data_IF_425082454917
#
_entry.id   IF_425082454917
#
_cell.length_a   1.000
_cell.length_b   1.000
_cell.length_c   1.000
_cell.angle_alpha   90.00
_cell.angle_beta   90.00
_cell.angle_gamma   90.00
#
_symmetry.space_group_name_H-M   'P 1'
#
loop_
_entity.id
_entity.type
_entity.pdbx_description
1 polymer ?
#
# COMPACT_ATOMS: atom_id res chain seq x y z
N UNK A 1 11.41 -11.89 21.06
CA UNK A 1 12.84 -12.86 21.46
C UNK A 1 12.65 -12.80 22.52
N UNK A 2 12.27 -14.51 22.57
CA UNK A 2 12.10 -15.42 23.92
C UNK A 2 13.21 -16.61 24.29
N UNK A 3 13.55 -16.10 25.18
CA UNK A 3 14.63 -17.10 25.94
C UNK A 3 13.98 -18.13 26.88
N UNK A 4 14.25 -19.62 26.26
CA UNK A 4 13.65 -20.60 27.11
C UNK A 4 14.20 -22.55 26.73
N UNK A 5 13.49 -22.90 27.34
CA UNK A 5 14.25 -24.05 27.08
C UNK A 5 13.30 -24.79 25.86
N UNK A 6 13.67 -25.78 25.07
CA UNK A 6 12.58 -26.53 24.59
C UNK A 6 12.75 -28.05 25.40
N UNK A 7 11.26 -28.39 25.45
CA UNK A 7 10.85 -29.60 26.24
C UNK A 7 10.07 -30.33 25.23
N UNK A 8 9.85 -31.53 25.99
CA UNK A 8 8.97 -32.40 25.44
C UNK A 8 7.17 -32.62 26.39
N UNK A 9 6.53 -32.05 26.07
CA UNK A 9 5.49 -32.76 26.44
C UNK A 9 4.85 -33.49 26.66
N UNK A 10 5.37 -34.66 27.26
CA UNK A 10 5.21 -36.23 27.90
C UNK A 10 3.71 -36.71 27.12
N UNK A 11 2.15 -35.96 27.92
CA UNK A 11 0.76 -36.56 27.42
C UNK A 11 0.72 -36.95 26.75
N UNK A 12 1.10 -35.67 25.09
CA UNK A 12 0.83 -35.35 24.07
C UNK A 12 1.89 -35.93 23.01
N UNK A 13 3.27 -36.26 23.41
CA UNK A 13 4.17 -36.19 22.82
C UNK A 13 4.50 -34.95 21.46
N UNK A 14 4.17 -33.61 22.16
CA UNK A 14 4.34 -31.95 21.73
C UNK A 14 5.64 -31.69 21.85
N UNK A 15 6.41 -31.13 21.08
CA UNK A 15 7.67 -30.54 21.10
C UNK A 15 6.86 -28.97 21.94
N UNK A 16 7.76 -28.39 22.58
CA UNK A 16 7.20 -27.20 23.55
C UNK A 16 8.21 -25.93 24.27
N UNK A 17 8.17 -24.76 24.03
CA UNK A 17 9.06 -24.17 24.45
C UNK A 17 8.69 -23.43 25.93
N UNK A 18 9.07 -23.87 26.70
CA UNK A 18 8.68 -23.33 27.92
C UNK A 18 9.82 -21.77 28.20
N UNK A 19 9.28 -20.88 27.90
CA UNK A 19 9.44 -19.30 28.30
C UNK A 19 10.07 -18.81 29.85
N UNK A 20 11.57 -18.71 29.69
CA UNK A 20 11.92 -17.98 31.09
C UNK A 20 11.78 -16.35 31.30
N UNK A 21 12.19 -15.61 29.67
CA UNK A 21 11.71 -14.17 29.58
C UNK A 21 11.76 -13.88 28.14
N UNK A 22 11.00 -13.26 28.07
CA UNK A 22 10.55 -12.54 27.06
C UNK A 22 10.85 -11.05 26.45
N UNK A 23 11.41 -10.46 25.56
CA UNK A 23 11.20 -8.98 24.98
C UNK A 23 11.24 -9.01 23.85
N UNK A 24 10.10 -8.00 23.89
CA UNK A 24 9.97 -7.72 22.12
C UNK A 24 10.92 -7.60 20.78
N UNK A 25 10.71 -8.00 19.97
CA UNK A 25 12.07 -8.05 19.04
C UNK A 25 11.57 -7.44 17.71
N UNK A 26 12.55 -6.08 17.54
CA UNK A 26 12.32 -6.06 16.38
C UNK A 26 11.44 -5.13 15.89
N UNK A 27 9.61 -5.54 16.15
CA UNK A 27 8.44 -4.91 15.75
C UNK A 27 8.33 -3.63 16.31
N UNK A 28 8.82 -3.79 18.00
CA UNK A 28 8.72 -2.37 19.02
C UNK A 28 9.38 -1.55 18.02
N UNK A 29 10.95 -1.21 17.90
CA UNK A 29 11.90 -0.87 17.29
C UNK A 29 11.29 -0.22 15.79
N UNK A 30 11.17 -0.84 15.03
CA UNK A 30 10.27 -0.43 13.50
C UNK A 30 8.86 0.32 13.58
N UNK A 31 7.89 -0.07 15.11
CA UNK A 31 7.07 0.80 15.16
C UNK A 31 7.26 2.00 15.82
N UNK A 32 8.20 2.24 16.52
CA UNK A 32 9.23 3.88 17.08
C UNK A 32 9.93 4.38 15.96
N UNK A 33 10.27 3.99 15.00
CA UNK A 33 10.69 4.40 14.06
C UNK A 33 9.63 4.62 13.04
N UNK A 34 8.40 4.39 12.84
CA UNK A 34 7.25 4.77 11.86
C UNK A 34 6.90 5.93 12.69
N UNK A 35 6.66 5.97 14.18
CA UNK A 35 5.84 6.90 14.77
C UNK A 35 6.74 8.45 14.72
N UNK A 36 7.92 8.23 15.15
CA UNK A 36 9.15 9.19 14.69
C UNK A 36 9.54 9.69 13.34
N UNK A 37 8.76 9.18 12.50
CA UNK A 37 8.86 9.44 11.24
C UNK A 37 7.52 9.88 10.50
N UNK A 38 6.80 9.88 11.01
CA UNK A 38 5.41 10.19 11.34
C UNK A 38 5.28 11.41 11.66
N UNK A 39 5.55 11.91 12.90
CA UNK A 39 5.97 13.21 13.49
C UNK A 39 6.26 14.13 12.69
N UNK A 40 7.76 13.70 12.27
CA UNK A 40 8.44 14.44 11.62
C UNK A 40 7.89 14.56 9.93
N UNK A 41 7.17 14.18 9.18
CA UNK A 41 6.23 14.86 8.13
C UNK A 41 5.56 15.31 8.32
N UNK A 42 4.71 15.08 9.69
CA UNK A 42 3.12 15.18 9.83
C UNK A 42 3.78 17.01 10.42
N UNK A 43 4.56 17.17 10.93
CA UNK A 43 5.50 18.55 11.57
C UNK A 43 6.32 19.36 10.24
N UNK A 44 6.11 18.97 9.48
CA UNK A 44 6.67 19.39 7.84
C UNK A 44 5.25 19.66 7.07
N UNK A 45 4.14 19.50 7.68
CA UNK A 45 3.04 19.68 7.05
C UNK A 45 2.99 18.50 5.26
N UNK A 46 3.48 17.52 5.27
CA UNK A 46 3.55 16.67 4.22
C UNK A 46 2.47 16.01 4.13
N UNK A 47 1.58 15.67 5.11
CA UNK A 47 0.19 15.01 5.22
C UNK A 47 -1.08 15.58 5.33
N UNK A 48 -0.73 17.26 4.96
CA UNK A 48 -1.76 18.45 5.02
C UNK A 48 -2.83 18.08 4.28
N UNK A 49 -4.50 18.00 4.25
CA UNK A 49 -5.24 17.88 3.90
C UNK A 49 -5.52 18.85 2.49
N UNK A 50 -5.38 19.98 2.44
CA UNK A 50 -4.70 20.65 1.75
C UNK A 50 -3.75 20.57 0.38
N UNK A 51 -3.07 19.58 0.34
CA UNK A 51 -2.23 19.09 -0.47
C UNK A 51 -2.97 17.85 -1.16
N UNK A 52 -3.71 17.64 -0.82
CA UNK A 52 -4.39 16.26 -1.32
C UNK A 52 -5.23 16.63 -2.38
N UNK A 53 -4.65 16.03 -3.63
CA UNK A 53 -5.47 16.37 -4.84
C UNK A 53 -6.88 15.68 -4.91
N UNK A 54 -7.45 15.90 -5.52
CA UNK A 54 -8.74 15.76 -5.79
C UNK A 54 -9.18 14.35 -7.21
N UNK A 55 -9.55 12.93 -6.58
CA UNK A 55 -9.60 11.84 -7.51
C UNK A 55 -10.40 12.39 -9.04
N UNK A 56 -10.64 12.13 -9.50
CA UNK A 56 -10.94 12.51 -10.81
C UNK A 56 -12.22 11.69 -11.41
N UNK A 57 -13.13 12.16 -11.02
CA UNK A 57 -14.35 11.64 -11.08
C UNK A 57 -14.70 10.59 -12.35
N UNK A 58 -14.22 10.98 -13.16
CA UNK A 58 -13.58 10.15 -14.66
C UNK A 58 -12.60 9.90 -14.65
N UNK A 59 -12.95 8.91 -14.87
CA UNK A 59 -11.04 8.07 -14.86
C UNK A 59 -10.66 7.61 -16.46
N UNK A 60 -10.10 8.02 -17.56
CA UNK A 60 -9.49 7.13 -18.57
C UNK A 60 -8.28 6.11 -18.58
N UNK A 61 -7.37 6.81 -17.96
CA UNK A 61 -6.28 6.37 -17.83
C UNK A 61 -5.90 5.75 -16.46
N UNK A 62 -5.32 4.61 -16.08
CA UNK A 62 -4.65 4.46 -14.83
C UNK A 62 -3.20 3.73 -14.48
N UNK A 63 -2.53 4.53 -14.31
CA UNK A 63 -0.85 3.44 -13.92
C UNK A 63 -0.98 2.75 -12.54
N UNK A 64 -0.59 1.34 -12.69
CA UNK A 64 -0.89 0.68 -11.79
C UNK A 64 0.67 0.02 -11.31
N UNK A 65 0.96 0.44 -9.53
CA UNK A 65 2.14 0.25 -9.53
C UNK A 65 2.50 -0.57 -8.53
N UNK A 66 2.67 -1.89 -9.10
CA UNK A 66 2.62 -2.85 -7.97
C UNK A 66 4.05 -3.87 -8.75
N UNK A 67 4.16 -5.37 -7.97
CA UNK A 67 4.47 -6.09 -8.48
C UNK A 67 3.66 -7.42 -9.57
N UNK A 68 4.02 -7.48 -10.88
CA UNK A 68 3.42 -8.28 -11.78
C UNK A 68 2.80 -9.69 -11.34
N UNK A 69 3.57 -10.26 -10.06
CA UNK A 69 3.92 -11.15 -9.75
C UNK A 69 2.74 -11.50 -8.44
N UNK A 70 2.55 -10.25 -7.91
CA UNK A 70 1.61 -10.20 -6.59
C UNK A 70 0.19 -10.38 -6.98
N UNK A 71 -0.62 -11.17 -5.80
CA UNK A 71 -1.72 -11.41 -6.30
C UNK A 71 -2.49 -10.24 -6.58
N UNK A 72 -2.15 -9.28 -5.41
CA UNK A 72 -2.90 -7.73 -6.04
C UNK A 72 -3.02 -7.39 -7.18
N UNK A 73 -2.47 -7.41 -7.94
CA UNK A 73 -2.22 -7.32 -9.58
C UNK A 73 -3.58 -7.63 -9.74
N UNK A 74 -3.70 -8.80 -9.70
CA UNK A 74 -4.89 -10.19 -10.97
C UNK A 74 -6.09 -9.44 -10.20
N UNK A 75 -6.34 -9.34 -8.91
CA UNK A 75 -7.15 -8.29 -8.35
C UNK A 75 -8.03 -6.99 -8.86
N UNK A 76 -6.85 -6.50 -8.66
CA UNK A 76 -7.35 -4.60 -9.20
C UNK A 76 -7.60 -4.82 -11.05
N UNK A 77 -6.47 -6.05 -11.19
CA UNK A 77 -7.24 -6.09 -12.89
C UNK A 77 -9.03 -6.42 -13.05
N UNK A 78 -9.18 -7.22 -12.48
CA UNK A 78 -10.20 -8.07 -12.53
C UNK A 78 -12.01 -7.15 -11.62
N UNK A 79 -11.27 -6.56 -10.94
CA UNK A 79 -11.98 -5.18 -10.71
C UNK A 79 -12.07 -3.75 -11.30
N UNK A 80 -11.27 -3.54 -11.87
CA UNK A 80 -11.35 -2.04 -13.18
C UNK A 80 -12.39 -3.34 -13.92
N UNK A 81 -11.56 -4.43 -15.16
CA UNK A 81 -12.34 -4.70 -15.93
C UNK A 81 -14.27 -4.81 -15.60
N UNK A 82 -14.14 -5.18 -14.52
CA UNK A 82 -15.91 -5.36 -13.95
C UNK A 82 -16.35 -4.22 -14.03
N UNK A 83 -15.86 -2.89 -13.30
CA UNK A 83 -16.85 -1.80 -12.70
C UNK A 83 -16.35 -1.03 -13.79
N UNK A 84 -15.62 -0.65 -14.19
CA UNK A 84 -14.74 0.56 -15.40
C UNK A 84 -14.04 0.14 -16.25
N UNK A 85 -14.56 -0.71 -17.59
CA UNK A 85 -13.97 -1.39 -18.38
C UNK A 85 -13.73 -0.34 -19.46
N UNK A 86 -13.79 0.76 -19.39
CA UNK A 86 -13.39 2.13 -20.18
C UNK A 86 -12.17 2.25 -20.16
N UNK A 87 -11.72 2.29 -18.59
CA UNK A 87 -10.51 2.50 -18.00
C UNK A 87 -9.07 1.68 -19.02
N UNK A 88 -8.55 2.30 -19.35
CA UNK A 88 -6.88 1.51 -19.71
C UNK A 88 -6.12 1.28 -18.56
N UNK A 89 -5.49 0.42 -18.37
CA UNK A 89 -4.72 0.43 -17.19
C UNK A 89 -3.29 0.50 -18.01
N UNK A 90 -2.32 1.03 -17.38
CA UNK A 90 -0.96 0.91 -17.16
C UNK A 90 -0.10 0.53 -16.26
N UNK A 91 0.34 -0.84 -16.74
CA UNK A 91 1.18 -1.77 -15.24
C UNK A 91 2.79 -0.95 -15.27
N UNK A 92 2.71 -0.86 -14.46
CA UNK A 92 4.55 -0.23 -13.75
C UNK A 92 5.17 -1.00 -12.85
N UNK A 93 5.65 -2.35 -13.22
CA UNK A 93 5.90 -3.03 -11.99
C UNK A 93 7.07 -2.66 -11.25
N UNK A 94 6.87 -3.03 -10.23
CA UNK A 94 7.70 -2.49 -8.86
C UNK A 94 7.82 -3.69 -8.08
N UNK A 95 9.45 -3.55 -7.40
CA UNK A 95 9.56 -4.45 -5.81
C UNK A 95 9.00 -3.48 -5.24
N UNK A 96 7.89 -5.07 -4.18
CA UNK A 96 7.14 -3.95 -2.77
C UNK A 96 7.22 -5.01 -1.84
N UNK A 97 8.28 -5.50 -1.69
CA UNK A 97 8.85 -5.78 -0.07
C UNK A 97 10.46 -6.09 -0.20
N UNK A 98 10.80 -6.06 0.45
CA UNK A 98 12.64 -6.15 0.27
C UNK A 98 13.09 -5.22 0.67
N UNK A 99 14.72 -4.99 0.74
CA UNK A 99 15.37 -3.83 1.13
C UNK A 99 15.18 -2.94 -0.15
N UNK A 100 15.56 -3.63 -1.29
CA UNK A 100 15.41 -2.69 -2.85
C UNK A 100 14.00 -2.08 -2.98
N UNK A 101 13.09 -2.37 -2.34
CA UNK A 101 11.76 -1.78 -2.74
C UNK A 101 11.41 -0.57 -2.60
N UNK A 102 11.90 0.41 -1.81
CA UNK A 102 11.85 1.89 -1.57
C UNK A 102 12.22 2.22 -2.86
N UNK A 103 13.39 2.21 -3.53
CA UNK A 103 14.09 2.72 -4.29
C UNK A 103 13.81 1.89 -5.82
N UNK A 104 12.87 1.06 -5.84
CA UNK A 104 12.20 0.09 -6.97
C UNK A 104 10.86 0.98 -7.23
N UNK A 105 10.33 1.44 -5.72
CA UNK A 105 8.61 1.80 -5.79
C UNK A 105 9.25 3.82 -6.49
N UNK A 106 9.88 4.40 -5.91
CA UNK A 106 10.06 6.03 -5.80
C UNK A 106 10.28 5.84 -7.71
N UNK A 107 11.44 4.83 -8.29
CA UNK A 107 11.36 4.58 -9.75
C UNK A 107 10.32 4.46 -10.41
N UNK A 108 9.31 3.51 -9.84
CA UNK A 108 8.12 3.36 -10.81
C UNK A 108 7.30 4.15 -10.43
N UNK A 109 6.77 5.15 -9.30
CA UNK A 109 5.63 5.84 -9.44
C UNK A 109 6.41 7.16 -10.61
N UNK A 110 7.27 7.65 -10.25
CA UNK A 110 8.13 8.50 -11.48
C UNK A 110 8.26 7.88 -12.64
N UNK A 111 7.94 7.01 -13.01
CA UNK A 111 7.98 6.10 -14.75
C UNK A 111 6.39 6.51 -14.83
N UNK A 112 5.52 5.97 -13.95
CA UNK A 112 4.35 6.32 -13.67
C UNK A 112 3.48 7.48 -14.28
N UNK A 113 4.24 8.28 -13.38
CA UNK A 113 3.73 10.23 -13.32
C UNK A 113 4.13 10.31 -15.28
N UNK A 114 5.13 9.77 -15.76
CA UNK A 114 5.85 10.15 -17.37
C UNK A 114 4.48 9.78 -18.16
N UNK A 115 3.99 8.46 -18.06
CA UNK A 115 3.06 8.11 -18.94
C UNK A 115 1.33 9.02 -18.89
N UNK A 116 1.35 10.16 -18.04
CA UNK A 116 0.32 11.00 -17.50
C UNK A 116 -0.84 10.60 -17.35
N UNK A 117 -1.20 9.60 -16.61
CA UNK A 117 -2.46 8.83 -16.12
C UNK A 117 -3.45 10.03 -15.52
N UNK A 118 -4.44 10.01 -15.46
CA UNK A 118 -5.34 10.66 -14.70
C UNK A 118 -5.40 10.68 -13.28
N UNK A 119 -4.83 8.86 -12.58
CA UNK A 119 -4.59 8.43 -11.69
C UNK A 119 -3.39 7.48 -11.38
N UNK A 120 -2.99 7.72 -10.08
CA UNK A 120 -2.04 6.18 -9.51
C UNK A 120 -2.60 5.26 -9.11
N UNK A 121 -2.65 4.23 -9.00
CA UNK A 121 -2.81 3.15 -8.07
C UNK A 121 -1.45 2.60 -7.49
N UNK A 122 -1.16 2.78 -6.18
CA UNK A 122 -0.26 1.88 -5.78
C UNK A 122 -0.44 1.37 -4.70
N UNK A 123 -0.47 -0.25 -5.19
CA UNK A 123 -0.66 -1.36 -4.14
C UNK A 123 -0.22 -2.24 -4.19
N UNK A 124 -0.20 -2.74 -3.00
CA UNK A 124 0.60 -4.52 -2.45
C UNK A 124 -0.99 -5.22 -1.80
N UNK A 125 -0.41 -6.65 -1.72
CA UNK A 125 -1.51 -7.65 -1.57
C UNK A 125 -0.90 -7.50 -0.01
N UNK A 126 -1.48 -8.64 0.66
CA UNK A 126 -1.39 -9.32 1.60
C UNK A 126 -0.33 -9.94 2.48
N UNK A 127 0.64 -9.80 3.46
CA UNK A 127 1.79 -9.93 3.65
C UNK A 127 2.21 -10.03 4.92
N UNK A 128 2.99 -9.91 5.65
CA UNK A 128 3.65 -9.44 6.89
C UNK A 128 3.78 -8.06 7.37
N UNK A 129 3.91 -7.34 8.62
CA UNK A 129 4.02 -6.44 8.86
C UNK A 129 6.11 -6.01 8.39
N UNK A 130 6.48 -6.54 8.23
CA UNK A 130 7.82 -6.61 8.05
C UNK A 130 7.96 -6.08 6.31
N UNK A 131 6.83 -6.84 5.72
CA UNK A 131 6.83 -6.18 4.10
C UNK A 131 6.26 -5.44 4.06
N UNK A 132 5.60 -4.38 4.82
CA UNK A 132 5.37 -3.05 4.84
C UNK A 132 6.21 -2.44 4.89
N UNK A 133 7.05 -2.43 5.31
CA UNK A 133 8.54 -1.54 5.87
C UNK A 133 8.87 -0.56 4.55
N UNK A 134 8.82 -1.50 3.74
CA UNK A 134 9.34 -0.58 2.28
C UNK A 134 8.18 0.70 2.20
N UNK A 135 6.93 0.55 2.89
CA UNK A 135 5.99 1.73 2.53
C UNK A 135 6.24 2.98 3.28
N UNK A 136 7.05 2.62 4.54
CA UNK A 136 7.66 3.45 6.06
C UNK A 136 8.96 4.32 5.33
N UNK A 137 9.22 4.19 4.06
CA UNK A 137 10.09 4.95 3.84
C UNK A 137 10.05 6.79 3.59
N UNK A 138 10.87 7.91 3.86
CA UNK A 138 10.76 9.04 4.04
C UNK A 138 10.83 9.30 2.23
N UNK A 139 11.58 8.94 1.56
CA UNK A 139 12.18 9.32 0.29
C UNK A 139 10.98 9.02 -0.88
N UNK A 140 10.17 7.84 -0.52
CA UNK A 140 9.00 7.23 -1.20
C UNK A 140 7.62 8.40 -0.67
N UNK A 141 7.79 8.47 0.69
CA UNK A 141 6.22 9.44 1.05
C UNK A 141 6.96 11.00 0.47
N UNK A 142 7.68 11.60 0.43
CA UNK A 142 8.27 13.30 0.05
C UNK A 142 7.97 12.74 -2.00
N UNK A 143 8.37 11.67 -2.39
CA UNK A 143 7.69 11.30 -3.86
C UNK A 143 6.57 11.51 -3.89
N UNK A 144 5.81 10.70 -3.57
CA UNK A 144 4.34 10.24 -3.70
C UNK A 144 3.68 12.06 -3.23
N UNK A 145 3.83 13.05 -2.32
CA UNK A 145 3.56 13.89 -1.97
C UNK A 145 4.26 14.96 -3.20
N UNK A 146 4.87 14.69 -4.31
CA UNK A 146 5.97 15.76 -5.08
C UNK A 146 4.98 15.12 -6.20
N UNK A 147 4.35 14.06 -6.90
CA UNK A 147 3.30 13.77 -7.87
C UNK A 147 2.79 15.12 -8.47
N UNK A 148 2.60 15.62 -9.75
CA UNK A 148 1.16 16.33 -10.13
C UNK A 148 0.03 15.33 -10.17
N UNK A 149 0.08 14.32 -10.27
CA UNK A 149 -0.99 13.00 -10.79
C UNK A 149 -1.30 12.50 -8.93
N UNK A 150 -2.65 12.71 -9.22
CA UNK A 150 -3.23 12.02 -7.87
C UNK A 150 -2.80 10.32 -7.61
N UNK A 151 -2.74 10.37 -6.36
CA UNK A 151 -1.93 8.43 -5.98
C UNK A 151 -3.24 7.94 -4.79
N UNK A 152 -3.45 6.75 -5.75
CA UNK A 152 -4.44 6.10 -4.31
C UNK A 152 -3.64 4.97 -4.32
N UNK A 153 -3.42 4.38 -2.65
CA UNK A 153 -2.79 4.14 -1.70
C UNK A 153 -3.35 2.62 -1.07
N UNK A 154 -3.47 1.60 -1.70
CA UNK A 154 -4.02 -0.01 -1.45
C UNK A 154 -3.10 -0.69 -0.41
N UNK A 155 -1.94 -0.58 0.00
CA UNK A 155 -1.02 -1.55 0.88
C UNK A 155 -0.89 -1.72 2.01
N UNK A 156 -1.82 -1.99 3.04
CA UNK A 156 -2.32 -2.21 4.01
C UNK A 156 -3.51 -2.75 4.09
N UNK A 157 -4.09 -3.35 5.67
CA UNK A 157 -4.97 -3.83 5.94
C UNK A 157 -5.90 -2.57 6.69
N UNK A 158 -7.17 -2.64 6.72
CA UNK A 158 -7.75 -1.99 8.16
C UNK A 158 -7.41 -0.95 9.45
N UNK A 159 -6.32 -1.98 9.91
CA UNK A 159 -5.33 -1.54 10.93
C UNK A 159 -3.92 -0.91 10.66
N UNK A 160 -3.76 -1.39 9.65
CA UNK A 160 -2.29 -1.09 9.16
C UNK A 160 -1.59 -0.17 8.34
N UNK A 161 -1.72 0.99 8.97
CA UNK A 161 -1.18 2.50 8.29
C UNK A 161 0.59 2.33 8.02
N UNK A 162 0.62 2.37 6.99
CA UNK A 162 1.87 3.21 6.37
C UNK A 162 2.08 4.57 6.22
N UNK A 163 3.45 5.36 6.71
CA UNK A 163 3.71 6.38 5.83
C UNK A 163 3.55 7.20 4.38
N UNK A 164 3.73 5.72 3.42
CA UNK A 164 2.80 6.00 2.10
C UNK A 164 1.42 6.42 2.28
N UNK A 165 0.51 6.17 2.79
CA UNK A 165 -0.55 5.98 3.08
C UNK A 165 -1.21 7.41 3.73
N UNK A 166 -0.08 8.24 4.30
CA UNK A 166 -0.56 9.25 4.83
C UNK A 166 0.14 10.39 3.75
N UNK A 167 0.85 9.94 2.54
CA UNK A 167 1.43 11.50 1.85
C UNK A 167 0.48 10.94 0.07
N UNK A 168 -0.29 9.78 -0.21
CA UNK A 168 -0.94 9.77 -0.58
C UNK A 168 -2.28 10.41 -0.70
N UNK A 169 -2.58 10.60 -1.61
CA UNK A 169 -4.45 11.38 -1.78
C UNK A 169 -5.42 10.97 -1.11
N UNK A 170 -5.03 9.78 -1.81
CA UNK A 170 -6.55 8.62 -0.99
C UNK A 170 -6.15 6.97 -0.27
N UNK A 171 -6.37 7.22 1.01
CA UNK A 171 -5.98 5.21 1.23
C UNK A 171 -7.18 4.81 0.99
N UNK A 172 -6.82 3.47 0.65
CA UNK A 172 -7.57 2.12 0.63
C UNK A 172 -6.96 1.19 1.37
N UNK A 173 -8.58 0.72 1.89
CA UNK A 173 -7.74 -0.58 2.61
C UNK A 173 -7.83 -1.79 2.29
N UNK A 174 -7.92 -1.87 1.05
CA UNK A 174 -7.09 -3.18 0.28
C UNK A 174 -6.75 -2.82 -1.40
N UNK A 175 -6.03 -3.34 -2.34
CA UNK A 175 -5.76 -3.76 -3.55
C UNK A 175 -7.36 -3.43 -4.43
N UNK A 176 -8.17 -3.87 -3.84
CA UNK A 176 -9.66 -4.06 -4.21
C UNK A 176 -10.34 -2.97 -4.14
N UNK A 177 -9.97 -2.56 -2.90
CA UNK A 177 -10.78 -1.41 -2.41
C UNK A 177 -9.88 0.04 -3.42
N UNK A 178 -9.06 -0.06 -3.46
CA UNK A 178 -8.61 1.16 -4.49
C UNK A 178 -8.63 1.06 -5.99
N UNK A 179 -9.18 0.02 -6.71
CA UNK A 179 -9.48 0.03 -7.48
C UNK A 179 -10.86 0.32 -7.74
N UNK A 180 -11.94 0.21 -6.94
CA UNK A 180 -13.28 0.34 -6.39
C UNK A 180 -13.32 1.95 -6.55
N UNK A 181 -12.43 2.95 -5.83
CA UNK A 181 -12.54 4.37 -5.26
C UNK A 181 -12.46 4.76 -7.34
N UNK A 182 -11.79 4.00 -8.32
CA UNK A 182 -11.81 4.47 -9.44
C UNK A 182 -13.05 4.96 -10.09
N UNK A 183 -13.67 6.25 -10.08
CA UNK A 183 -14.60 6.32 -10.84
C UNK A 183 -16.38 5.98 -10.52
N UNK A 184 -17.37 5.50 -11.17
CA UNK A 184 -18.47 5.14 -10.88
C UNK A 184 -18.44 3.95 -11.39
N UNK A 185 -19.58 2.90 -10.60
CA UNK A 185 -19.78 1.64 -11.02
C UNK A 185 -21.12 1.61 -12.64
N UNK A 186 -19.88 1.15 -13.07
CA UNK A 186 -20.60 0.81 -14.30
C UNK A 186 -22.54 0.42 -14.58
N UNK A 187 -22.65 -0.51 -13.75
CA UNK A 187 -24.12 -1.29 -13.23
C UNK A 187 -24.89 0.18 -12.53
N UNK A 188 -24.27 0.83 -11.51
CA UNK A 188 -24.99 1.76 -11.13
C UNK A 188 -25.19 3.28 -11.82
N UNK A 189 -24.56 3.21 -12.79
CA UNK A 189 -24.16 3.94 -13.79
C UNK A 189 -25.28 3.96 -14.99
N UNK A 190 -25.79 2.65 -15.36
CA UNK A 190 -26.86 1.86 -16.30
C UNK A 190 -28.26 2.30 -15.90
N UNK A 191 -28.34 1.57 -14.53
CA UNK A 191 -29.16 1.97 -13.56
C UNK A 191 -30.01 3.49 -13.56
N UNK A 192 -29.42 4.07 -13.92
CA UNK A 192 -29.61 5.75 -13.62
C UNK A 192 -30.20 6.21 -14.97
N UNK A 193 -29.80 5.26 -15.97
CA UNK A 193 -30.45 5.56 -17.92
C UNK A 193 -31.60 5.34 -17.90
N UNK A 194 -32.16 4.62 -16.78
CA UNK A 194 -33.69 3.75 -17.42
C UNK A 194 -34.58 4.29 -15.99
#
# INVERSE_FOLDING_TARGET
ELLGRVDIYAPRGRLQMVGTRWRPAGVGSLYEAFLKLKAKLEAEGLFAPERKKPIPRFVRRVALVTSAQAAAYGDVLRTLERRTPWVKIMHVDSLVQGADAPASLISALIAAQALTPDVILLVRGGGSYEDLQAFNDEELARTIAALSVPVICGVGHEADFTIADFAADLRASTPTAAAESIGPDRDAWLRRLD
#
